data_IF_618284784377
#
_entry.id   IF_618284784377
#
_cell.length_a   1.000
_cell.length_b   1.000
_cell.length_c   1.000
_cell.angle_alpha   90.00
_cell.angle_beta   90.00
_cell.angle_gamma   90.00
#
_symmetry.space_group_name_H-M   'P 1'
#
loop_
_entity.id
_entity.type
_entity.pdbx_description
1 polymer ?
#
# COMPACT_ATOMS: atom_id res chain seq x y z
N UNK A 1 21.74 -4.86 7.79
CA UNK A 1 22.90 -5.33 6.18
C UNK A 1 22.58 -4.50 5.37
N UNK A 2 21.65 -4.33 4.80
CA UNK A 2 20.86 -3.14 3.69
C UNK A 2 21.92 -1.86 3.94
N UNK A 3 22.13 -1.39 5.05
CA UNK A 3 22.79 0.12 5.07
C UNK A 3 24.14 0.05 5.04
N UNK A 4 24.92 -1.39 4.77
CA UNK A 4 26.36 -1.07 4.46
C UNK A 4 26.34 -1.10 2.75
N UNK A 5 25.43 -1.40 2.39
CA UNK A 5 25.66 -1.56 0.49
C UNK A 5 25.10 -0.27 -0.18
N UNK A 6 26.31 0.42 0.05
CA UNK A 6 25.54 2.03 -0.78
C UNK A 6 25.45 1.61 -2.22
N UNK A 7 24.04 1.48 -2.76
CA UNK A 7 23.74 0.90 -4.13
C UNK A 7 22.98 2.49 -4.52
N UNK A 8 23.18 3.47 -4.07
CA UNK A 8 22.78 5.19 -3.99
C UNK A 8 23.62 5.35 -5.46
N UNK A 9 23.15 5.80 -6.72
CA UNK A 9 24.22 6.47 -7.94
C UNK A 9 25.20 7.51 -6.95
N UNK A 10 26.51 7.70 -7.23
CA UNK A 10 27.35 8.87 -6.20
C UNK A 10 26.74 10.10 -6.91
N UNK A 11 25.47 10.11 -7.80
CA UNK A 11 25.22 11.57 -8.16
C UNK A 11 24.26 11.95 -7.27
N UNK A 12 23.48 10.90 -6.38
CA UNK A 12 22.68 11.54 -5.33
C UNK A 12 22.56 12.28 -4.05
N UNK A 13 21.98 13.20 -4.19
CA UNK A 13 21.79 14.54 -2.92
C UNK A 13 21.83 13.77 -1.48
N UNK A 14 22.38 14.27 -0.49
CA UNK A 14 21.94 13.61 1.11
C UNK A 14 20.79 13.55 0.98
N UNK A 15 20.16 12.62 2.10
CA UNK A 15 19.08 11.99 2.43
C UNK A 15 18.59 13.22 2.71
N UNK A 16 19.00 14.21 3.75
CA UNK A 16 18.30 15.02 4.79
C UNK A 16 17.77 16.34 3.43
N UNK A 17 19.04 16.46 2.67
CA UNK A 17 18.28 17.59 1.33
C UNK A 17 17.22 17.54 0.69
N UNK A 18 17.22 15.60 0.27
CA UNK A 18 15.87 14.98 -0.30
C UNK A 18 14.76 15.72 0.41
N UNK A 19 14.93 15.30 1.52
CA UNK A 19 13.94 15.40 2.43
C UNK A 19 13.24 16.66 2.61
N UNK A 20 13.85 17.40 2.65
CA UNK A 20 13.62 18.71 3.08
C UNK A 20 13.14 19.52 1.64
N UNK A 21 14.04 19.54 0.10
CA UNK A 21 12.93 19.59 -1.40
C UNK A 21 12.01 19.09 -1.38
N UNK A 22 11.20 17.77 -0.90
CA UNK A 22 9.96 17.71 -1.36
C UNK A 22 8.86 17.92 -0.26
N UNK A 23 9.54 18.12 1.59
CA UNK A 23 9.08 19.02 1.80
C UNK A 23 8.22 20.16 1.48
N UNK A 24 9.53 21.09 0.93
CA UNK A 24 9.33 22.60 0.54
C UNK A 24 8.30 22.55 -0.77
N UNK A 25 8.73 21.37 -1.40
CA UNK A 25 7.25 21.23 -2.73
C UNK A 25 5.96 21.24 -2.03
N UNK A 26 5.77 19.95 -1.21
CA UNK A 26 4.39 19.65 -0.73
C UNK A 26 3.92 20.98 0.27
N UNK A 27 4.62 21.44 0.87
CA UNK A 27 4.15 22.93 1.88
C UNK A 27 3.70 23.96 0.96
N UNK A 28 4.71 24.14 0.18
CA UNK A 28 4.29 25.19 -1.14
C UNK A 28 3.05 25.03 -2.05
N UNK A 29 2.67 23.87 -1.80
CA UNK A 29 1.39 23.37 -2.77
C UNK A 29 0.08 22.72 -1.64
N UNK A 30 0.42 23.17 -0.31
CA UNK A 30 -0.45 22.47 0.36
C UNK A 30 -2.09 23.17 0.40
N UNK A 31 -2.18 24.83 0.28
CA UNK A 31 -3.44 25.31 0.12
C UNK A 31 -4.34 23.90 -1.17
N UNK A 32 -4.09 24.00 -2.10
CA UNK A 32 -4.16 23.24 -3.64
C UNK A 32 -4.78 21.60 -2.83
N UNK A 33 -3.52 20.95 -1.90
CA UNK A 33 -4.03 19.84 -1.29
C UNK A 33 -4.70 19.67 -0.45
N UNK A 34 -5.30 21.07 0.30
CA UNK A 34 -6.19 20.80 1.38
C UNK A 34 -7.68 21.30 0.19
N UNK A 35 -7.47 21.88 -0.10
CA UNK A 35 -8.93 22.32 -1.10
C UNK A 35 -9.46 21.05 -2.24
N UNK A 36 -8.46 20.48 -2.73
CA UNK A 36 -9.36 19.37 -3.66
C UNK A 36 -8.92 18.06 -3.02
N UNK A 37 -7.45 17.61 -2.38
CA UNK A 37 -7.68 15.92 -1.82
C UNK A 37 -7.69 15.89 -0.22
N UNK A 38 -8.45 16.67 0.36
CA UNK A 38 -8.29 17.10 1.76
C UNK A 38 -7.14 16.94 2.14
N UNK A 39 -6.29 16.90 1.86
CA UNK A 39 -4.80 16.87 2.91
C UNK A 39 -4.66 17.75 3.55
N UNK A 40 -4.08 17.83 4.44
CA UNK A 40 -4.02 19.04 5.53
C UNK A 40 -2.15 19.02 5.43
N UNK A 41 -1.64 19.63 5.53
CA UNK A 41 0.09 20.15 6.05
C UNK A 41 0.08 21.72 6.68
N UNK A 42 0.73 21.36 7.69
CA UNK A 42 1.02 22.45 8.18
C UNK A 42 2.24 23.28 7.65
N UNK A 43 2.07 24.51 7.89
CA UNK A 43 3.29 25.57 7.28
C UNK A 43 4.64 25.25 8.04
N UNK A 44 4.90 24.54 9.16
CA UNK A 44 5.86 23.51 9.69
C UNK A 44 6.25 22.49 9.14
N UNK A 45 6.02 21.85 7.93
CA UNK A 45 5.93 20.91 6.90
C UNK A 45 5.58 19.81 7.92
N UNK A 46 4.71 19.58 8.34
CA UNK A 46 4.21 18.59 9.48
C UNK A 46 2.82 17.88 8.78
N UNK A 47 2.50 17.34 8.24
CA UNK A 47 1.40 15.96 7.76
C UNK A 47 0.05 15.84 8.81
N UNK A 48 -0.84 16.61 9.12
CA UNK A 48 -2.18 16.85 9.90
C UNK A 48 -2.98 16.10 9.69
N UNK A 49 -3.22 15.92 8.36
CA UNK A 49 -4.84 15.54 7.68
C UNK A 49 -4.47 14.43 6.77
N UNK A 50 -5.37 13.51 6.36
CA UNK A 50 -5.40 12.58 4.76
C UNK A 50 -6.42 12.40 4.80
N UNK A 51 -7.06 12.15 3.37
CA UNK A 51 -8.57 12.05 2.68
C UNK A 51 -9.23 10.85 2.90
N UNK A 52 -9.94 10.69 3.62
CA UNK A 52 -11.15 9.49 3.45
C UNK A 52 -11.58 9.07 2.34
N UNK A 53 -11.17 8.64 1.61
CA UNK A 53 -11.34 7.52 0.39
C UNK A 53 -12.88 6.94 0.23
N UNK A 54 -12.76 6.20 1.42
CA UNK A 54 -13.62 5.20 1.86
C UNK A 54 -14.09 4.66 3.26
N UNK A 55 -15.24 5.22 3.88
CA UNK A 55 -16.07 5.34 5.20
C UNK A 55 -15.05 3.79 5.91
N UNK A 56 -14.41 4.35 7.09
CA UNK A 56 -14.41 3.29 7.82
C UNK A 56 -12.96 2.63 7.43
N UNK A 57 -12.07 2.73 6.49
CA UNK A 57 -10.73 2.51 5.25
C UNK A 57 -9.64 3.13 6.07
N UNK A 58 -8.51 2.89 6.65
CA UNK A 58 -7.59 3.60 6.81
C UNK A 58 -6.28 2.43 6.32
N UNK A 59 -5.90 3.66 5.31
CA UNK A 59 -5.03 2.67 4.62
C UNK A 59 -3.45 2.36 5.18
N UNK A 60 -2.56 1.35 5.17
CA UNK A 60 -1.38 1.03 5.75
C UNK A 60 -0.68 1.90 6.16
N UNK A 61 -0.22 2.48 7.16
CA UNK A 61 0.49 3.88 7.65
C UNK A 61 2.04 3.55 7.04
N UNK A 62 2.54 2.60 6.96
CA UNK A 62 3.66 2.09 7.00
C UNK A 62 4.47 2.38 5.20
N UNK A 63 3.16 2.42 4.20
CA UNK A 63 3.30 3.39 3.34
C UNK A 63 3.62 4.67 2.94
N UNK A 64 2.90 5.84 4.40
CA UNK A 64 3.07 6.93 4.59
C UNK A 64 4.65 7.46 3.72
N UNK A 65 5.88 6.80 4.25
CA UNK A 65 7.40 7.36 3.89
C UNK A 65 7.03 7.08 2.59
N UNK A 66 6.75 6.52 1.34
CA UNK A 66 6.96 5.88 0.62
C UNK A 66 6.00 7.35 -0.96
N UNK A 67 5.08 7.01 0.10
CA UNK A 67 3.80 7.66 -0.39
C UNK A 67 3.98 9.47 -0.66
N UNK A 68 4.57 10.13 0.43
CA UNK A 68 5.48 11.48 0.60
C UNK A 68 6.75 11.84 -0.30
N UNK A 69 7.31 10.69 -0.54
CA UNK A 69 8.50 10.28 -1.61
C UNK A 69 8.35 10.76 -2.56
N UNK A 70 6.94 9.97 -3.11
CA UNK A 70 6.46 9.94 -4.30
C UNK A 70 5.38 10.95 -5.09
N UNK A 71 4.79 11.94 -4.19
CA UNK A 71 4.21 13.20 -4.18
C UNK A 71 5.10 14.08 -4.41
N UNK A 72 6.52 13.97 -3.76
CA UNK A 72 7.75 15.30 -4.18
C UNK A 72 8.21 14.67 -5.90
N UNK A 73 8.34 13.05 -6.29
CA UNK A 73 8.99 12.45 -7.14
C UNK A 73 8.49 12.16 -8.66
N UNK A 74 7.33 12.04 -8.39
CA UNK A 74 6.24 11.43 -9.26
C UNK A 74 5.23 12.40 -10.10
N UNK A 75 4.55 13.35 -9.06
CA UNK A 75 3.80 14.06 -9.28
C UNK A 75 3.94 15.37 -10.37
N UNK A 76 3.54 15.73 -11.19
CA UNK A 76 3.60 16.44 -12.41
C UNK A 76 2.89 17.53 -11.79
N UNK A 77 3.85 18.37 -11.24
CA UNK A 77 2.80 19.60 -10.03
C UNK A 77 3.36 20.73 -11.41
N UNK A 78 3.84 21.02 -12.77
CA UNK A 78 3.75 22.05 -13.77
C UNK A 78 2.03 21.98 -14.29
N UNK A 79 2.06 20.75 -15.22
CA UNK A 79 1.09 20.54 -15.94
C UNK A 79 -0.94 20.41 -14.92
N UNK A 80 -1.78 21.23 -14.71
CA UNK A 80 -2.77 20.91 -14.22
C UNK A 80 -3.35 19.59 -14.23
N UNK A 81 -3.91 19.07 -15.62
CA UNK A 81 -4.64 17.89 -15.71
C UNK A 81 -3.56 16.36 -15.12
N UNK A 82 -2.05 16.52 -15.66
CA UNK A 82 -1.14 15.98 -15.09
C UNK A 82 -1.05 15.82 -13.65
N UNK A 83 -0.96 16.61 -12.69
CA UNK A 83 -0.69 17.04 -11.58
C UNK A 83 -2.24 16.27 -10.74
N UNK A 84 -3.17 16.23 -11.23
CA UNK A 84 -4.54 15.59 -10.77
C UNK A 84 -4.34 13.97 -10.78
N UNK A 85 -4.15 13.82 -12.30
CA UNK A 85 -3.89 12.00 -12.75
C UNK A 85 -3.16 11.40 -11.59
N UNK A 86 -1.35 12.07 -11.96
CA UNK A 86 -0.60 11.71 -10.99
C UNK A 86 -0.73 11.62 -9.89
N UNK A 87 -1.07 12.52 -9.41
CA UNK A 87 -1.84 12.86 -7.60
C UNK A 87 -2.27 11.77 -7.41
N UNK A 88 -4.07 11.44 -8.34
CA UNK A 88 -5.01 10.88 -8.04
C UNK A 88 -4.30 9.12 -8.23
N UNK A 89 -3.09 8.59 -9.53
CA UNK A 89 -2.48 7.76 -8.80
C UNK A 89 -1.82 7.68 -7.39
N UNK A 90 -1.27 8.42 -7.12
CA UNK A 90 -0.34 8.46 -5.84
C UNK A 90 -1.20 8.20 -5.03
N UNK A 91 -2.35 8.42 -4.60
CA UNK A 91 -3.35 7.92 -3.59
C UNK A 91 -4.10 6.79 -3.81
N UNK A 92 -4.37 6.44 -5.02
CA UNK A 92 -5.23 4.97 -4.85
C UNK A 92 -3.87 4.33 -5.03
N UNK A 93 -2.27 4.21 -4.89
CA UNK A 93 -1.22 3.21 -4.57
C UNK A 93 -1.36 3.05 -3.35
N UNK A 94 -0.88 4.59 -2.66
CA UNK A 94 -1.72 4.80 -1.18
C UNK A 94 -2.18 4.18 -0.45
N UNK A 95 -3.75 3.68 -0.98
CA UNK A 95 -5.24 3.27 -0.58
C UNK A 95 -5.01 2.31 -0.73
N UNK A 96 -4.50 1.75 -1.85
CA UNK A 96 -4.54 0.46 -2.00
C UNK A 96 -4.39 -0.73 -1.16
N UNK A 97 -5.52 -1.61 -0.72
CA UNK A 97 -5.60 -2.82 0.11
C UNK A 97 -4.63 -3.70 -0.07
N UNK A 98 -2.80 -3.95 0.77
CA UNK A 98 -1.91 -4.99 0.68
C UNK A 98 -2.23 -6.02 1.74
N UNK A 99 -2.29 -6.80 1.47
CA UNK A 99 -1.64 -8.16 2.73
C UNK A 99 -0.49 -7.86 3.14
N UNK A 100 -0.29 -8.14 4.46
CA UNK A 100 1.07 -7.65 5.45
C UNK A 100 2.19 -8.44 4.83
N UNK A 101 3.17 -8.38 5.34
CA UNK A 101 3.84 -9.27 4.58
C UNK A 101 4.44 -10.44 5.36
N UNK A 102 4.16 -11.90 5.03
CA UNK A 102 4.55 -12.79 6.03
C UNK A 102 5.91 -12.72 6.43
N UNK A 103 6.13 -13.24 8.00
CA UNK A 103 7.29 -13.44 8.49
C UNK A 103 8.39 -14.53 8.17
N UNK A 104 9.59 -13.92 7.75
CA UNK A 104 10.11 -15.63 7.01
C UNK A 104 10.77 -16.38 8.16
N UNK A 105 9.70 -17.76 7.94
CA UNK A 105 9.99 -18.67 8.69
C UNK A 105 11.28 -19.71 8.71
N UNK A 106 12.60 -19.35 9.01
CA UNK A 106 13.87 -20.21 8.34
C UNK A 106 13.23 -21.66 9.22
N UNK A 107 12.85 -22.29 8.46
CA UNK A 107 12.50 -23.80 8.84
C UNK A 107 13.43 -24.43 8.36
N UNK A 108 14.70 -24.30 7.78
CA UNK A 108 15.37 -25.05 7.37
C UNK A 108 17.34 -24.98 8.72
N UNK A 109 17.37 -24.51 9.30
CA UNK A 109 18.33 -24.34 10.77
C UNK A 109 17.70 -25.32 11.84
N UNK A 110 18.55 -26.16 11.93
CA UNK A 110 18.79 -26.80 12.59
C UNK A 110 17.81 -26.57 14.31
N UNK A 111 16.61 -27.21 14.69
CA UNK A 111 16.11 -26.47 15.87
C UNK A 111 16.45 -26.67 17.31
N UNK A 112 17.92 -27.22 17.23
CA UNK A 112 18.42 -26.94 18.44
C UNK A 112 19.37 -26.40 19.24
N UNK A 113 19.29 -25.39 18.67
CA UNK A 113 20.67 -23.55 19.32
C UNK A 113 19.65 -22.65 18.61
N UNK A 114 18.57 -22.43 19.39
CA UNK A 114 18.16 -21.05 18.77
C UNK A 114 17.74 -20.69 20.18
N UNK A 115 18.31 -19.42 20.84
CA UNK A 115 17.90 -18.92 22.17
C UNK A 115 16.65 -19.03 22.39
N UNK A 116 16.05 -18.65 23.76
CA UNK A 116 14.94 -18.89 24.40
C UNK A 116 14.48 -16.97 23.93
N UNK A 117 15.66 -16.14 23.58
CA UNK A 117 15.10 -15.42 23.74
C UNK A 117 14.56 -14.99 22.03
N UNK A 118 15.24 -15.75 20.94
CA UNK A 118 15.21 -15.81 19.29
C UNK A 118 13.63 -16.49 19.20
N UNK A 119 13.25 -17.15 19.86
CA UNK A 119 11.66 -17.89 19.93
C UNK A 119 11.04 -16.81 20.19
N UNK A 120 11.09 -16.05 21.54
CA UNK A 120 9.84 -14.94 22.13
C UNK A 120 9.50 -14.35 20.62
N UNK A 121 10.99 -14.02 20.50
CA UNK A 121 11.00 -12.31 19.15
C UNK A 121 9.56 -13.21 17.89
N UNK A 122 10.01 -14.53 17.45
CA UNK A 122 9.49 -15.18 16.44
C UNK A 122 7.93 -15.26 16.54
N UNK A 123 7.51 -15.58 17.90
CA UNK A 123 6.17 -16.13 18.26
C UNK A 123 5.04 -14.46 18.32
N UNK A 124 5.88 -13.47 18.76
CA UNK A 124 5.60 -12.12 18.89
C UNK A 124 5.48 -11.52 17.47
N UNK A 125 6.19 -11.77 16.48
CA UNK A 125 5.78 -11.47 15.03
C UNK A 125 4.86 -12.18 14.31
N UNK A 126 5.08 -13.43 14.76
CA UNK A 126 3.76 -14.19 14.21
C UNK A 126 2.61 -14.10 14.55
N UNK A 127 2.38 -13.65 16.05
CA UNK A 127 1.05 -13.15 16.24
C UNK A 127 0.86 -11.64 16.10
N UNK A 128 1.85 -10.67 15.45
CA UNK A 128 1.12 -9.53 15.48
C UNK A 128 0.60 -9.64 13.57
N UNK A 129 1.66 -10.25 13.11
CA UNK A 129 0.89 -10.74 11.60
C UNK A 129 -0.14 -11.34 11.20
N UNK A 130 -0.82 -12.56 12.55
CA UNK A 130 -1.71 -12.81 12.31
C UNK A 130 -2.64 -11.92 12.64
N UNK A 131 -2.85 -10.99 13.29
CA UNK A 131 -4.01 -9.68 14.00
C UNK A 131 -3.92 -8.70 12.85
N UNK A 132 -2.84 -8.79 12.08
CA UNK A 132 -2.76 -7.21 11.03
C UNK A 132 -3.07 -8.42 9.83
N UNK A 133 -3.35 -9.50 9.48
CA UNK A 133 -4.23 -10.28 8.13
C UNK A 133 -5.58 -10.53 8.32
N UNK A 134 -5.66 -10.83 9.86
CA UNK A 134 -7.42 -10.73 10.06
C UNK A 134 -7.91 -9.62 9.37
N UNK A 135 -7.38 -8.50 10.31
CA UNK A 135 -7.44 -7.13 10.21
C UNK A 135 -7.69 -6.92 8.12
N UNK A 136 -6.93 -7.13 7.80
CA UNK A 136 -6.73 -6.83 6.18
C UNK A 136 -8.13 -7.69 5.61
N UNK A 137 -8.34 -9.08 5.58
CA UNK A 137 -9.28 -9.78 5.72
C UNK A 137 -10.52 -9.34 5.87
N UNK A 138 -11.21 -8.62 6.83
CA UNK A 138 -11.89 -8.24 6.81
C UNK A 138 -12.27 -7.09 6.65
N UNK A 139 -11.22 -6.18 6.42
CA UNK A 139 -11.45 -4.63 5.91
C UNK A 139 -11.96 -4.88 4.17
N UNK A 140 -11.32 -5.90 3.49
CA UNK A 140 -11.27 -6.17 2.50
C UNK A 140 -12.84 -6.68 2.00
N UNK A 141 -13.48 -7.97 2.76
CA UNK A 141 -14.72 -8.74 2.59
C UNK A 141 -15.62 -7.66 2.56
N UNK A 142 -15.72 -6.66 3.73
CA UNK A 142 -16.94 -5.82 5.04
C UNK A 142 -16.58 -4.68 4.32
N UNK A 143 -15.39 -3.75 3.80
CA UNK A 143 -15.45 -2.67 2.84
C UNK A 143 -15.08 -2.31 1.50
N UNK A 144 -14.25 -3.24 1.54
CA UNK A 144 -13.76 -2.69 -0.45
C UNK A 144 -15.17 -3.31 -1.07
N UNK A 145 -15.12 -5.00 -1.10
CA UNK A 145 -15.71 -5.61 -2.02
C UNK A 145 -16.79 -5.37 -1.77
N UNK A 146 -17.72 -4.45 -0.88
CA UNK A 146 -18.56 -3.83 -0.90
C UNK A 146 -18.72 -2.61 -1.72
N UNK A 147 -17.50 -1.59 -1.50
CA UNK A 147 -17.35 -0.66 -2.20
C UNK A 147 -17.44 -0.75 -4.00
N UNK A 148 -16.87 -1.88 -4.23
CA UNK A 148 -16.36 -2.16 -5.91
C UNK A 148 -17.95 -2.47 -6.10
N UNK A 149 -18.43 -3.39 -5.13
CA UNK A 149 -19.93 -4.30 -5.72
C UNK A 149 -20.99 -2.51 -6.27
N UNK A 150 -20.77 -1.75 -5.70
CA UNK A 150 -21.86 -0.46 -5.55
C UNK A 150 -20.86 0.78 -6.73
N UNK A 151 -19.68 1.13 -6.48
CA UNK A 151 -19.19 1.94 -7.00
C UNK A 151 -18.59 1.76 -8.14
N UNK A 152 -17.57 0.62 -8.72
CA UNK A 152 -16.57 0.54 -9.47
C UNK A 152 -17.00 0.31 -10.92
N UNK A 153 -16.17 0.99 -11.31
CA UNK A 153 -16.63 1.18 -13.27
C UNK A 153 -15.38 0.22 -13.77
N UNK A 154 -14.65 -0.97 -13.74
CA UNK A 154 -14.34 -1.70 -13.91
C UNK A 154 -13.71 -1.20 -16.02
N UNK A 155 -12.21 -0.87 -15.94
CA UNK A 155 -11.69 -0.42 -16.68
C UNK A 155 -11.34 -1.98 -18.03
N UNK A 156 -11.41 -1.55 -19.19
CA UNK A 156 -11.40 -2.76 -20.25
C UNK A 156 -10.15 -3.48 -19.90
N UNK A 157 -8.82 -2.71 -19.67
CA UNK A 157 -7.36 -3.70 -18.74
C UNK A 157 -8.21 -4.79 -18.61
N UNK A 158 -9.12 -4.50 -16.90
CA UNK A 158 -8.98 -5.70 -15.82
C UNK A 158 -9.94 -6.73 -16.90
N UNK A 159 -10.35 -6.85 -17.14
CA UNK A 159 -11.64 -7.70 -18.47
C UNK A 159 -10.54 -8.54 -19.32
N UNK A 160 -9.54 -8.29 -19.47
CA UNK A 160 -8.29 -9.31 -20.14
C UNK A 160 -8.16 -10.02 -19.69
N UNK A 161 -8.59 -11.37 -20.28
CA UNK A 161 -7.32 -12.41 -19.87
C UNK A 161 -6.05 -12.64 -19.69
N UNK A 162 -5.25 -11.68 -20.55
CA UNK A 162 -3.99 -11.83 -20.58
C UNK A 162 -3.47 -10.92 -19.40
N UNK A 163 -4.60 -9.90 -18.86
CA UNK A 163 -3.99 -8.73 -17.81
C UNK A 163 -3.55 -9.64 -16.34
N UNK A 164 -4.24 -10.70 -16.42
CA UNK A 164 -4.26 -11.03 -14.60
C UNK A 164 -4.63 -10.93 -13.95
N UNK A 165 -5.37 -9.66 -13.86
CA UNK A 165 -5.91 -9.44 -12.49
C UNK A 165 -6.94 -9.93 -12.12
N UNK A 166 -7.81 -10.47 -13.50
CA UNK A 166 -9.30 -11.66 -12.83
C UNK A 166 -8.75 -12.91 -13.24
N UNK A 167 -8.64 -13.89 -13.05
CA UNK A 167 -8.27 -15.09 -13.83
C UNK A 167 -9.57 -15.95 -12.84
N UNK A 168 -10.15 -16.59 -14.21
CA UNK A 168 -11.02 -17.89 -14.33
C UNK A 168 -10.65 -19.16 -13.36
N UNK A 169 -10.78 -19.63 -12.52
CA UNK A 169 -10.37 -20.87 -12.13
C UNK A 169 -11.01 -21.90 -12.23
N UNK A 170 -12.40 -21.69 -11.91
CA UNK A 170 -13.43 -22.78 -11.83
C UNK A 170 -15.11 -22.71 -12.63
N UNK A 171 -15.52 -23.35 -12.89
CA UNK A 171 -16.78 -23.01 -13.76
C UNK A 171 -17.81 -24.30 -12.64
N UNK A 172 -18.90 -23.73 -12.13
CA UNK A 172 -19.75 -24.58 -11.35
C UNK A 172 -20.06 -26.05 -12.55
N UNK A 173 -20.75 -25.52 -13.27
CA UNK A 173 -21.49 -26.48 -14.52
C UNK A 173 -20.17 -27.69 -14.75
N UNK A 174 -19.03 -27.63 -14.69
CA UNK A 174 -17.64 -28.51 -14.56
C UNK A 174 -17.94 -29.48 -13.77
N UNK A 175 -17.49 -28.66 -12.26
CA UNK A 175 -17.54 -29.03 -11.12
C UNK A 175 -18.98 -30.04 -10.84
N UNK A 176 -19.74 -30.07 -11.31
CA UNK A 176 -21.34 -30.89 -11.24
C UNK A 176 -21.31 -32.60 -12.03
N UNK A 177 -20.33 -31.92 -12.78
CA UNK A 177 -19.99 -33.47 -13.75
C UNK A 177 -19.42 -34.53 -12.47
N UNK A 178 -18.27 -34.17 -12.02
CA UNK A 178 -17.69 -34.93 -10.72
C UNK A 178 -18.32 -34.90 -9.64
N UNK A 179 -18.70 -34.05 -8.77
CA UNK A 179 -19.03 -33.91 -7.43
C UNK A 179 -21.10 -33.53 -7.91
N UNK A 180 -21.61 -35.16 -7.79
CA UNK A 180 -22.87 -35.74 -8.14
C UNK A 180 -23.51 -35.81 -6.32
N UNK A 181 -24.46 -35.20 -5.79
CA UNK A 181 -25.28 -35.59 -4.66
C UNK A 181 -24.92 -37.29 -4.79
N UNK A 182 -25.06 -37.76 -3.44
CA UNK A 182 -25.42 -38.83 -3.14
C UNK A 182 -26.48 -39.91 -3.25
#
# INVERSE_FOLDING_TARGET
>A
VEEQQGTLPEQLQPKDTIAQTITDVIVARADMLEDHFSMVVSKDGLLLALPMLLKGYIPTMDKLPLFLLRLGTEVDWENEEGCFDSLGRELAIFYCAEPPVEPVNNTNDDPMDESVLLQQQQQQQQQRYKQEHERYLWQVQHLIFPALKSQFIAPGSVAKEDAGYVTRLARLTDLYKIFERC
#
